data_IF_438199056531
#
_entry.id   IF_438199056531
#
_cell.length_a   1.000
_cell.length_b   1.000
_cell.length_c   1.000
_cell.angle_alpha   90.00
_cell.angle_beta   90.00
_cell.angle_gamma   90.00
#
_symmetry.space_group_name_H-M   'P 1'
#
loop_
_entity.id
_entity.type
_entity.pdbx_description
1 polymer ?
#
# COMPACT_ATOMS: atom_id res chain seq x y z
N UNK A 1 -1.38 -2.40 24.92
CA UNK A 1 -0.63 -3.41 24.34
C UNK A 1 -0.14 -3.43 22.82
N UNK A 2 0.90 -3.58 22.46
CA UNK A 2 2.18 -3.12 21.17
C UNK A 2 1.01 -3.86 20.24
N UNK A 3 1.27 -3.09 19.04
CA UNK A 3 -0.14 -4.05 17.84
C UNK A 3 1.40 -4.19 16.81
N UNK A 4 1.08 -5.22 16.61
CA UNK A 4 2.16 -5.77 15.55
C UNK A 4 2.00 -5.64 14.04
N UNK A 5 2.48 -5.51 13.23
CA UNK A 5 1.99 -5.04 11.94
C UNK A 5 2.91 -5.90 10.53
N UNK A 6 2.56 -6.77 9.70
CA UNK A 6 3.28 -7.07 8.83
C UNK A 6 2.99 -6.46 7.95
N UNK A 7 4.46 -6.55 7.09
CA UNK A 7 4.62 -5.72 5.66
C UNK A 7 4.00 -6.98 4.82
N UNK A 8 3.62 -7.24 4.25
CA UNK A 8 3.10 -7.65 3.13
C UNK A 8 3.50 -7.96 1.70
N UNK A 9 3.77 -6.71 1.55
CA UNK A 9 4.69 -6.84 0.33
C UNK A 9 6.06 -7.28 0.35
N UNK A 10 6.46 -7.86 1.42
CA UNK A 10 7.44 -8.27 2.02
C UNK A 10 8.16 -9.65 2.48
N UNK A 11 7.05 -9.54 3.50
CA UNK A 11 6.68 -11.09 4.00
C UNK A 11 5.67 -11.85 3.64
N UNK A 12 5.67 -12.93 3.19
CA UNK A 12 4.88 -13.92 2.78
C UNK A 12 4.66 -14.13 1.14
N UNK A 13 5.89 -13.26 0.75
CA UNK A 13 5.93 -13.13 -0.74
C UNK A 13 6.03 -14.00 -1.53
N UNK A 14 6.35 -15.77 -1.04
CA UNK A 14 5.85 -16.83 -1.88
C UNK A 14 4.38 -17.19 -2.14
N UNK A 15 3.13 -16.61 -1.56
CA UNK A 15 2.18 -16.75 -2.10
C UNK A 15 1.72 -15.77 -2.20
N UNK A 16 0.46 -16.10 -3.56
CA UNK A 16 -0.22 -14.79 -4.11
C UNK A 16 -0.66 -13.38 -3.22
N UNK A 17 -1.34 -12.49 -3.74
CA UNK A 17 -1.15 -11.65 -2.88
C UNK A 17 -2.45 -11.53 -1.59
N UNK A 18 -3.73 -11.91 -2.55
CA UNK A 18 -4.71 -11.97 -1.59
C UNK A 18 -4.61 -13.09 -0.75
N UNK A 19 -3.81 -13.82 -0.77
CA UNK A 19 -3.73 -15.18 0.53
C UNK A 19 -2.60 -14.84 1.42
N UNK A 20 -2.14 -13.65 1.43
CA UNK A 20 -1.26 -12.85 2.30
C UNK A 20 -1.81 -12.34 3.33
N UNK A 21 -2.38 -11.85 3.07
CA UNK A 21 -3.92 -11.49 4.48
C UNK A 21 -3.75 -12.50 5.54
N UNK A 22 -4.61 -13.91 5.16
CA UNK A 22 -4.86 -14.54 5.83
C UNK A 22 -3.75 -15.24 6.26
N UNK A 23 -2.48 -15.14 5.40
CA UNK A 23 -1.10 -15.93 6.70
C UNK A 23 -0.37 -15.04 7.40
N UNK A 24 -1.15 -13.51 7.41
CA UNK A 24 -0.78 -12.87 7.96
C UNK A 24 -1.59 -12.59 9.69
N UNK A 25 -2.56 -12.79 9.39
CA UNK A 25 -3.70 -13.27 10.51
C UNK A 25 -3.51 -14.48 11.58
N UNK A 26 -2.96 -15.53 10.23
CA UNK A 26 -2.98 -16.97 10.77
C UNK A 26 -1.17 -16.70 12.17
N UNK A 27 -0.85 -16.21 11.11
CA UNK A 27 0.67 -15.53 12.16
C UNK A 27 0.37 -14.68 13.39
N UNK A 28 -1.02 -14.27 13.55
CA UNK A 28 -0.75 -13.29 14.95
C UNK A 28 -0.67 -11.66 14.53
N UNK A 29 -0.77 -11.23 13.58
CA UNK A 29 -0.44 -10.02 13.44
C UNK A 29 -2.23 -9.32 13.38
N UNK A 30 -2.01 -8.21 13.57
CA UNK A 30 -3.13 -7.79 13.36
C UNK A 30 -3.56 -6.60 12.99
N UNK A 31 -2.92 -6.10 11.63
CA UNK A 31 -2.50 -4.98 11.25
C UNK A 31 -1.18 -5.52 9.87
N UNK A 32 -1.31 -4.92 8.67
CA UNK A 32 -0.72 -5.13 7.68
C UNK A 32 -0.22 -3.62 7.29
N UNK A 33 0.82 -3.50 6.61
CA UNK A 33 1.38 -2.41 5.41
C UNK A 33 1.29 -3.03 4.54
N UNK A 34 1.34 -2.60 3.24
CA UNK A 34 1.14 -2.61 1.99
C UNK A 34 2.19 -1.78 1.48
N UNK A 35 3.42 -1.51 0.59
CA UNK A 35 3.82 -0.49 -0.46
C UNK A 35 2.94 -0.39 -1.23
N UNK A 36 3.07 -1.29 -2.07
CA UNK A 36 1.83 -0.32 -2.89
C UNK A 36 0.73 -1.78 -3.63
N UNK A 37 -0.54 -1.41 -2.81
CA UNK A 37 -1.77 -1.77 -3.61
C UNK A 37 -2.63 -1.87 -4.97
N UNK A 38 -2.11 -0.99 -5.30
CA UNK A 38 -2.36 -0.41 -6.89
C UNK A 38 -2.78 -1.55 -8.02
N UNK A 39 -2.02 -2.85 -8.21
CA UNK A 39 -2.41 -3.52 -9.16
C UNK A 39 -3.30 -4.30 -8.74
N UNK A 40 -4.54 -4.28 -7.75
CA UNK A 40 -5.50 -4.97 -7.80
C UNK A 40 -6.82 -3.80 -7.56
N UNK A 41 -8.01 -4.06 -7.93
CA UNK A 41 -8.85 -3.11 -7.14
C UNK A 41 -9.00 -3.01 -5.45
N UNK A 42 -9.38 -1.77 -5.26
CA UNK A 42 -9.19 -1.45 -3.78
C UNK A 42 -9.93 -2.35 -3.14
N UNK A 43 -11.57 -2.35 -3.50
CA UNK A 43 -12.43 -3.30 -2.95
C UNK A 43 -11.85 -5.00 -2.69
N UNK A 44 -11.39 -5.35 -3.56
CA UNK A 44 -10.51 -6.72 -3.06
C UNK A 44 -9.31 -6.55 -2.21
N UNK A 45 -8.56 -5.40 -2.19
CA UNK A 45 -7.81 -5.58 -0.53
C UNK A 45 -8.71 -5.30 0.62
N UNK A 46 -9.91 -4.53 0.08
CA UNK A 46 -10.53 -4.64 1.70
C UNK A 46 -11.31 -5.41 1.95
N UNK A 47 -11.74 -6.28 0.98
CA UNK A 47 -12.54 -7.84 1.51
C UNK A 47 -11.53 -8.37 1.97
N UNK A 48 -9.75 -8.51 1.52
CA UNK A 48 -9.21 -9.64 2.41
C UNK A 48 -8.47 -8.93 4.28
N UNK A 49 -8.79 -7.33 3.85
CA UNK A 49 -8.11 -6.99 5.40
C UNK A 49 -9.66 -7.08 6.07
N UNK A 50 -10.92 -7.30 5.79
CA UNK A 50 -12.01 -7.82 6.52
C UNK A 50 -12.34 -8.76 7.12
N UNK A 51 -11.97 -9.36 5.95
CA UNK A 51 -12.16 -10.63 5.85
C UNK A 51 -11.66 -11.59 6.69
N UNK A 52 -10.62 -10.97 6.98
CA UNK A 52 -9.22 -11.24 7.99
C UNK A 52 -8.69 -10.47 9.38
N UNK A 53 -9.47 -9.85 9.46
CA UNK A 53 -9.50 -9.08 10.54
C UNK A 53 -8.47 -7.90 10.64
N UNK A 54 -7.55 -7.52 9.63
CA UNK A 54 -6.48 -6.41 9.55
C UNK A 54 -7.31 -5.76 9.56
N UNK A 55 -6.09 -4.33 10.13
CA UNK A 55 -5.84 -2.54 9.91
C UNK A 55 -4.98 -2.84 9.07
N UNK A 56 -5.31 -1.64 7.81
CA UNK A 56 -4.48 -1.33 7.15
C UNK A 56 -3.31 -0.15 7.62
N UNK A 57 -2.19 -0.12 8.47
CA UNK A 57 -1.35 1.01 8.63
C UNK A 57 -0.63 2.07 7.92
N UNK A 58 -0.31 1.44 7.02
CA UNK A 58 0.58 1.91 6.00
C UNK A 58 0.66 1.78 4.68
N UNK A 59 0.67 2.73 3.76
CA UNK A 59 0.59 1.94 2.40
C UNK A 59 1.42 3.01 1.43
N UNK A 60 2.41 3.19 0.72
CA UNK A 60 3.08 4.34 -0.41
C UNK A 60 2.57 5.03 -1.25
N UNK A 61 2.61 6.51 -1.30
CA UNK A 61 1.82 6.42 -2.89
C UNK A 61 2.31 5.88 -3.70
N UNK A 62 1.79 5.84 -5.51
CA UNK A 62 2.85 4.96 -6.85
C UNK A 62 3.97 5.73 -6.96
N UNK A 63 4.96 4.66 -7.25
CA UNK A 63 6.22 5.30 -8.01
C UNK A 63 6.50 6.04 -9.04
N UNK A 64 7.14 7.26 -9.58
CA UNK A 64 7.03 7.71 -10.85
C UNK A 64 7.16 6.68 -11.77
N UNK A 65 8.02 5.44 -11.60
CA UNK A 65 8.77 4.22 -12.44
C UNK A 65 8.40 3.03 -11.78
N UNK A 66 7.81 1.97 -11.89
CA UNK A 66 8.09 0.77 -11.59
C UNK A 66 9.29 0.15 -12.10
N UNK A 67 9.86 0.23 -13.20
CA UNK A 67 11.35 -0.12 -13.61
C UNK A 67 12.15 0.23 -13.44
N UNK A 68 12.48 0.93 -12.59
CA UNK A 68 13.63 1.71 -12.54
C UNK A 68 14.08 3.13 -12.38
N UNK A 69 13.26 4.07 -12.82
CA UNK A 69 13.34 5.54 -12.55
C UNK A 69 13.66 5.87 -11.28
N UNK A 70 14.02 7.29 -11.05
CA UNK A 70 14.36 8.14 -9.65
C UNK A 70 13.19 7.52 -8.78
N UNK A 71 13.34 7.16 -7.68
CA UNK A 71 12.11 6.80 -6.95
C UNK A 71 11.65 8.71 -6.49
N UNK A 72 10.19 8.24 -6.25
CA UNK A 72 9.70 10.01 -6.25
C UNK A 72 9.72 10.75 -7.06
N UNK A 73 8.79 11.89 -7.78
CA UNK A 73 8.94 12.85 -8.81
C UNK A 73 7.94 14.33 -7.95
N UNK A 74 7.56 13.92 -6.82
CA UNK A 74 7.04 15.08 -6.06
C UNK A 74 7.63 16.83 -6.10
N UNK A 75 8.82 16.02 -6.41
CA UNK A 75 9.77 17.46 -6.10
C UNK A 75 10.84 17.71 -7.76
N UNK A 76 10.65 16.90 -8.54
CA UNK A 76 10.57 17.16 -9.87
C UNK A 76 10.38 18.15 -10.77
N UNK A 77 11.37 18.70 -11.27
CA UNK A 77 10.74 19.32 -12.50
C UNK A 77 9.92 18.77 -13.56
N UNK A 78 8.56 19.66 -13.73
CA UNK A 78 7.89 18.86 -14.85
C UNK A 78 7.00 17.58 -14.37
N UNK A 79 6.81 17.28 -13.35
CA UNK A 79 6.45 15.95 -12.31
C UNK A 79 5.07 16.40 -11.81
N UNK A 80 4.52 17.75 -12.05
CA UNK A 80 3.47 17.94 -11.17
C UNK A 80 2.24 17.51 -12.14
N UNK A 81 1.88 17.03 -13.10
CA UNK A 81 0.69 16.77 -13.79
C UNK A 81 0.85 14.94 -13.30
N UNK A 82 1.61 14.18 -13.51
CA UNK A 82 2.13 13.04 -13.08
C UNK A 82 1.29 12.58 -11.54
N UNK A 83 2.43 13.82 -10.47
CA UNK A 83 2.15 13.47 -9.95
C UNK A 83 0.61 13.65 -8.65
N UNK A 84 -0.30 14.53 -9.56
CA UNK A 84 -1.59 15.07 -8.88
C UNK A 84 -2.47 13.83 -9.66
N UNK A 85 -1.87 13.23 -11.11
CA UNK A 85 -2.79 12.37 -10.94
C UNK A 85 -3.04 11.13 -10.21
N UNK A 86 -1.20 10.75 -9.98
CA UNK A 86 -1.12 9.33 -8.63
C UNK A 86 -1.51 9.81 -7.50
N UNK A 87 -1.56 11.10 -6.98
CA UNK A 87 -2.52 11.68 -5.76
C UNK A 87 -3.90 11.11 -5.78
N UNK A 88 -4.23 11.48 -6.88
CA UNK A 88 -5.63 11.31 -7.05
C UNK A 88 -6.45 9.66 -6.73
N UNK A 89 -4.99 8.98 -7.08
CA UNK A 89 -5.75 7.58 -7.27
C UNK A 89 -4.92 7.02 -6.44
N UNK A 90 -4.18 7.47 -4.93
CA UNK A 90 -4.11 7.05 -3.91
C UNK A 90 -5.35 7.61 -2.74
N UNK A 91 -5.65 9.09 -3.35
CA UNK A 91 -6.76 9.33 -2.38
C UNK A 91 -7.97 7.88 -2.52
N UNK A 92 -8.11 7.86 -4.02
CA UNK A 92 -9.30 7.24 -4.13
C UNK A 92 -9.36 5.44 -3.22
N UNK A 93 -7.93 5.06 -3.44
CA UNK A 93 -7.35 3.52 -2.78
C UNK A 93 -7.87 3.84 -0.88
N UNK A 94 -7.09 5.30 -0.87
CA UNK A 94 -7.44 5.41 0.65
C UNK A 94 -8.86 5.77 1.47
N UNK A 95 -9.49 6.21 0.48
CA UNK A 95 -11.05 6.01 0.92
C UNK A 95 -11.54 4.45 1.12
N UNK A 96 -11.38 3.72 0.15
CA UNK A 96 -11.66 2.63 0.33
C UNK A 96 -11.22 1.53 1.51
N UNK A 97 -10.09 1.95 1.64
CA UNK A 97 -8.79 1.45 2.29
C UNK A 97 -8.50 1.73 3.78
N UNK A 98 -8.52 3.22 3.62
CA UNK A 98 -8.62 4.01 5.22
C UNK A 98 -7.50 3.05 6.05
N UNK A 99 -5.98 3.58 5.20
CA UNK A 99 -4.98 3.22 5.73
C UNK A 99 -4.61 4.58 6.91
N UNK A 100 -4.21 4.04 8.09
CA UNK A 100 -3.42 4.98 8.99
C UNK A 100 -2.70 5.98 8.55
N UNK A 101 -1.48 5.68 7.45
CA UNK A 101 -0.61 6.47 7.26
C UNK A 101 -0.35 6.33 5.46
N UNK A 102 -0.19 7.06 5.09
CA UNK A 102 -0.06 6.99 3.42
C UNK A 102 1.77 7.83 3.46
N UNK A 103 2.58 7.11 2.73
CA UNK A 103 4.23 7.41 2.64
C UNK A 103 3.98 7.96 1.06
N UNK A 104 4.20 9.09 0.81
CA UNK A 104 4.90 10.00 -0.27
C UNK A 104 6.62 9.98 -0.83
N UNK A 105 6.94 9.47 -1.46
CA UNK A 105 8.53 9.36 -1.99
C UNK A 105 8.72 10.57 -2.49
N UNK A 106 9.61 11.40 -2.19
CA UNK A 106 10.10 12.49 -2.53
C UNK A 106 11.00 12.21 -3.49
N UNK A 107 11.11 12.96 -4.78
CA UNK A 107 12.37 13.27 -5.25
C UNK A 107 13.59 13.77 -5.26
N UNK A 108 14.86 13.82 -5.85
CA UNK A 108 16.23 14.24 -5.22
C UNK A 108 16.44 15.56 -5.58
#
# INVERSE_FOLDING_TARGET
MPRFAANISMLFAELPYLERFAAAARAGFDAVEILFPYELAAKETQRALVSNGLELLLMNAPPPNYTGGMPGYAALPGGGERYQRDIRRVLRYAEILRPGAIHIMAGY
#
